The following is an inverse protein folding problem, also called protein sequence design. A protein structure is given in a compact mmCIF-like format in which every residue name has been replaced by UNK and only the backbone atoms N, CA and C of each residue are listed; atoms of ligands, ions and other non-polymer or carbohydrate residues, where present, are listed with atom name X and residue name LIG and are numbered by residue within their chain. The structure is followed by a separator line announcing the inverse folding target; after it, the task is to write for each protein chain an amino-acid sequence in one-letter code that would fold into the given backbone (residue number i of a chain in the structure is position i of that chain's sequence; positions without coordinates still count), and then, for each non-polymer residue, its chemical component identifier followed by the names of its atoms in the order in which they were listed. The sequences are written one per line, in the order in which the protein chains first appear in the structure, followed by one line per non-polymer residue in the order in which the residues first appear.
data_IF_065810346156
#
_entry.id   IF_065810346156
#
_cell.length_a   1.000
_cell.length_b   1.000
_cell.length_c   1.000
_cell.angle_alpha   90.00
_cell.angle_beta   90.00
_cell.angle_gamma   90.00
#
_symmetry.space_group_name_H-M   'P 1'
#
loop_
_entity.id
_entity.type
_entity.pdbx_description
1 polymer ?
#
# COMPACT_ATOMS: atom_id res chain seq x y z
N UNK A 1 2.12 11.07 -0.05
CA UNK A 1 1.88 11.26 1.75
C UNK A 1 2.21 12.47 1.76
N UNK A 2 1.94 13.59 3.07
CA UNK A 2 1.55 14.39 3.09
C UNK A 2 2.18 15.36 4.27
N UNK A 3 2.91 16.72 4.61
CA UNK A 3 3.45 16.94 5.54
C UNK A 3 2.14 17.60 6.37
N UNK A 4 2.55 17.25 7.64
CA UNK A 4 1.61 17.98 8.58
C UNK A 4 1.86 19.16 8.84
N UNK A 5 0.60 20.21 8.93
CA UNK A 5 0.86 21.77 9.00
C UNK A 5 1.65 22.69 8.43
N UNK A 6 1.68 22.11 6.71
CA UNK A 6 2.88 22.76 6.03
C UNK A 6 2.76 24.16 6.17
N UNK A 7 1.74 25.12 6.43
CA UNK A 7 1.39 26.44 6.46
C UNK A 7 2.40 27.08 7.53
N UNK A 8 3.01 26.01 8.85
CA UNK A 8 4.29 27.03 9.70
C UNK A 8 5.02 27.13 9.53
N UNK A 9 5.33 26.90 7.98
CA UNK A 9 6.83 26.83 7.12
C UNK A 9 8.08 25.92 7.85
N UNK A 10 7.38 24.79 8.67
CA UNK A 10 9.15 24.81 9.47
C UNK A 10 9.60 23.48 8.39
N UNK A 11 9.30 23.26 7.53
CA UNK A 11 9.83 22.29 6.30
C UNK A 11 9.80 20.43 6.89
N UNK A 12 8.89 20.26 7.88
CA UNK A 12 8.68 19.17 8.25
C UNK A 12 8.83 17.75 7.93
N UNK A 13 9.99 17.15 8.22
CA UNK A 13 10.66 15.39 7.68
C UNK A 13 9.58 14.31 8.01
N UNK A 14 8.72 14.54 9.00
CA UNK A 14 7.17 13.52 8.48
C UNK A 14 6.24 14.03 7.76
N UNK A 15 6.17 12.50 6.78
CA UNK A 15 5.04 12.08 6.22
C UNK A 15 3.94 11.30 6.69
N UNK A 16 2.00 11.73 6.01
CA UNK A 16 1.42 10.87 6.34
C UNK A 16 0.76 10.45 5.40
N UNK A 17 0.07 9.02 5.25
CA UNK A 17 -1.05 9.38 3.97
C UNK A 17 -2.46 9.32 5.04
N UNK A 18 -2.62 10.45 4.18
CA UNK A 18 -4.18 11.15 5.07
C UNK A 18 -5.48 10.02 4.92
N UNK A 19 -5.79 9.78 5.73
CA UNK A 19 -7.01 8.90 6.03
C UNK A 19 -8.40 9.13 4.84
N UNK A 20 -8.83 8.66 4.18
CA UNK A 20 -10.19 8.38 3.30
C UNK A 20 -10.85 8.94 3.82
N UNK A 21 -11.70 8.36 5.13
CA UNK A 21 -12.94 8.20 6.08
C UNK A 21 -13.43 9.77 6.70
N UNK A 22 -11.81 10.40 6.88
CA UNK A 22 -12.10 11.73 7.50
C UNK A 22 -12.79 12.78 6.81
N UNK A 23 -13.20 13.77 7.63
CA UNK A 23 -13.88 14.87 6.34
C UNK A 23 -12.95 15.83 5.94
N UNK A 24 -13.40 16.28 4.40
CA UNK A 24 -12.15 16.36 3.51
C UNK A 24 -11.69 18.27 3.88
N UNK A 25 -12.47 18.65 4.67
CA UNK A 25 -11.87 20.21 5.02
C UNK A 25 -11.55 19.85 6.29
N UNK A 26 -11.43 19.05 6.89
CA UNK A 26 -10.63 18.81 8.25
C UNK A 26 -9.56 18.71 8.14
N UNK A 27 -9.30 17.30 7.05
CA UNK A 27 -8.29 17.26 6.21
C UNK A 27 -6.87 18.55 5.33
N UNK A 28 -7.86 19.35 4.63
CA UNK A 28 -7.44 20.01 3.82
C UNK A 28 -6.67 21.06 5.14
N UNK A 29 -7.28 21.59 6.16
CA UNK A 29 -6.58 22.35 7.56
C UNK A 29 -5.57 21.83 7.78
N UNK A 30 -5.11 20.22 7.82
CA UNK A 30 -4.45 19.46 8.69
C UNK A 30 -2.75 19.51 7.77
N UNK A 31 -3.12 19.18 6.73
CA UNK A 31 -2.42 18.59 5.42
C UNK A 31 -1.92 19.62 4.06
N UNK A 32 -3.11 20.63 4.29
CA UNK A 32 -3.43 21.83 2.66
C UNK A 32 -3.93 21.21 1.69
N UNK A 33 -4.14 21.83 0.31
CA UNK A 33 -4.91 21.51 -0.60
C UNK A 33 -4.46 20.31 -1.16
N UNK A 34 -3.79 19.71 -0.95
CA UNK A 34 -3.23 18.50 -2.14
C UNK A 34 -3.78 17.55 -1.43
N UNK A 35 -4.52 17.40 -0.45
CA UNK A 35 -5.47 16.04 0.13
C UNK A 35 -5.93 15.32 -0.82
N UNK A 36 -7.08 16.21 -1.24
CA UNK A 36 -7.54 15.01 -2.68
C UNK A 36 -7.03 14.21 -3.11
N UNK A 37 -6.19 14.79 -3.81
CA UNK A 37 -5.14 14.11 -4.77
C UNK A 37 -4.27 12.85 -3.98
N UNK A 38 -3.82 12.99 -3.09
CA UNK A 38 -2.92 12.03 -2.38
C UNK A 38 -3.84 11.16 -1.66
N UNK A 39 -5.56 11.24 -1.54
CA UNK A 39 -6.16 10.40 -1.20
C UNK A 39 -6.52 9.58 -2.43
N UNK A 40 -7.33 10.26 -3.78
CA UNK A 40 -7.06 9.85 -4.83
C UNK A 40 -6.10 8.44 -5.60
N UNK A 41 -4.85 9.09 -5.22
CA UNK A 41 -3.44 8.10 -5.34
C UNK A 41 -3.41 7.33 -4.64
N UNK A 42 -3.71 6.86 -3.38
CA UNK A 42 -3.24 5.46 -2.45
C UNK A 42 -4.90 4.71 -2.79
N UNK A 43 -6.31 5.51 -3.51
CA UNK A 43 -7.72 4.83 -3.71
C UNK A 43 -7.46 3.55 -4.63
N UNK A 44 -6.96 4.33 -5.77
CA UNK A 44 -6.72 3.13 -6.81
C UNK A 44 -5.15 3.42 -7.33
N UNK A 45 -4.18 2.58 -6.54
CA UNK A 45 -2.71 2.82 -6.73
C UNK A 45 -2.37 2.13 -8.17
N UNK A 46 -1.27 2.72 -8.53
CA UNK A 46 -0.41 2.19 -9.98
C UNK A 46 0.08 0.72 -9.22
N UNK A 47 0.78 0.33 -10.24
CA UNK A 47 1.48 -1.00 -10.12
C UNK A 47 2.38 -1.10 -8.41
N UNK A 48 3.52 0.14 -8.89
CA UNK A 48 4.61 0.19 -8.10
C UNK A 48 3.81 0.42 -6.76
N UNK A 49 2.87 1.70 -6.32
CA UNK A 49 2.46 2.12 -5.25
C UNK A 49 1.83 0.83 -4.68
N UNK A 50 1.09 0.02 -5.06
CA UNK A 50 0.96 -0.81 -4.73
C UNK A 50 1.50 -1.84 -4.31
N UNK A 51 2.83 -2.42 -5.01
CA UNK A 51 3.58 -3.33 -4.39
C UNK A 51 4.22 -2.46 -3.05
N UNK A 52 4.69 -1.17 -2.79
CA UNK A 52 5.03 -0.75 -1.58
C UNK A 52 4.07 -0.79 -0.41
N UNK A 53 2.73 -0.65 -0.72
CA UNK A 53 1.71 -0.71 0.46
C UNK A 53 1.91 -1.86 0.79
N UNK A 54 2.15 -2.50 -0.08
CA UNK A 54 1.68 -4.54 0.46
C UNK A 54 3.18 -4.44 1.35
N UNK A 55 4.24 -3.73 1.17
CA UNK A 55 5.24 -4.34 2.25
C UNK A 55 4.84 -3.25 3.76
N UNK A 56 3.46 -2.24 4.28
CA UNK A 56 3.38 -2.03 5.47
C UNK A 56 3.37 -3.20 6.36
N UNK A 57 3.43 -3.02 7.64
CA UNK A 57 3.27 -3.65 8.39
C UNK A 57 3.80 -5.15 7.99
N UNK A 58 4.40 -5.83 7.68
CA UNK A 58 4.86 -7.07 6.80
C UNK A 58 6.11 -7.61 7.86
N UNK A 59 7.06 -6.69 8.19
CA UNK A 59 7.99 -6.92 9.02
C UNK A 59 8.22 -6.10 10.38
N UNK A 60 8.87 -6.30 11.42
CA UNK A 60 9.29 -5.44 12.28
C UNK A 60 10.99 -4.61 11.88
N UNK A 61 11.14 -5.14 10.79
CA UNK A 61 12.81 -4.46 10.83
C UNK A 61 12.15 -3.10 9.46
N UNK A 62 13.12 -2.31 9.68
CA UNK A 62 13.53 -1.64 8.77
C UNK A 62 13.18 -2.10 7.34
N UNK A 63 12.93 -1.94 6.91
CA UNK A 63 13.50 -1.77 5.46
C UNK A 63 14.00 -1.06 4.37
N UNK A 64 15.41 -0.99 3.70
CA UNK A 64 16.07 -0.05 3.33
C UNK A 64 16.15 -0.13 1.68
N UNK A 65 15.36 -1.01 1.19
CA UNK A 65 15.75 -1.33 -0.43
C UNK A 65 14.21 -2.09 -0.40
N UNK A 66 13.82 -2.10 -1.55
CA UNK A 66 12.59 -2.89 -1.99
C UNK A 66 12.81 -3.32 -3.59
N UNK A 67 12.44 -4.78 -3.91
CA UNK A 67 12.53 -4.99 -5.51
C UNK A 67 11.31 -5.40 -6.00
N UNK A 68 10.98 -5.35 -6.43
CA UNK A 68 9.52 -5.73 -7.88
C UNK A 68 9.73 -7.10 -9.08
N UNK A 69 9.63 -7.94 -8.23
CA UNK A 69 9.68 -9.23 -9.72
C UNK A 69 8.21 -9.07 -10.17
N UNK A 70 8.13 -8.46 -11.72
CA UNK A 70 6.79 -8.04 -12.41
C UNK A 70 6.22 -9.67 -12.73
N UNK A 71 4.84 -9.89 -11.96
CA UNK A 71 3.95 -10.72 -12.82
C UNK A 71 3.06 -10.92 -13.82
N UNK A 72 2.26 -11.63 -13.83
CA UNK A 72 1.37 -11.73 -14.32
C UNK A 72 -0.36 -10.50 -14.40
N UNK A 73 -0.49 -9.80 -15.31
CA UNK A 73 -2.27 -9.86 -14.89
C UNK A 73 -3.32 -10.96 -14.53
N UNK A 74 -3.63 -10.42 -13.23
CA UNK A 74 -4.34 -11.40 -12.36
C UNK A 74 -5.79 -11.00 -11.82
N UNK A 75 -6.33 -10.15 -11.94
CA UNK A 75 -7.28 -9.14 -12.18
C UNK A 75 -7.49 -7.88 -12.90
N UNK A 76 -8.86 -7.22 -12.55
CA UNK A 76 -9.10 -6.13 -13.02
C UNK A 76 -10.62 -5.35 -12.62
N UNK A 77 -10.03 -4.64 -11.87
CA UNK A 77 -11.24 -4.43 -10.69
C UNK A 77 -12.12 -2.96 -10.59
N UNK A 78 -12.83 -2.73 -10.58
CA UNK A 78 -13.15 -1.81 -11.05
C UNK A 78 -13.37 -1.02 -9.15
N UNK A 79 -13.09 0.32 -9.24
CA UNK A 79 -12.26 1.13 -7.82
C UNK A 79 -13.62 2.35 -8.04
N UNK A 80 -14.24 2.40 -6.61
CA UNK A 80 -15.20 3.38 -6.74
C UNK A 80 -13.91 5.23 -6.16
N UNK A 81 -14.01 5.73 -6.76
CA UNK A 81 -12.99 6.93 -6.31
C UNK A 81 -13.68 7.71 -4.87
N UNK A 82 -12.73 8.64 -4.88
CA UNK A 82 -13.33 9.91 -3.59
C UNK A 82 -14.61 10.42 -3.86
N UNK A 83 -14.39 10.86 -5.47
CA UNK A 83 -15.13 12.29 -5.99
C UNK A 83 -16.57 11.59 -6.62
N UNK A 84 -16.76 10.16 -6.39
CA UNK A 84 -17.76 9.02 -6.72
C UNK A 84 -17.92 8.58 -8.34
N UNK A 85 -16.53 8.94 -8.68
CA UNK A 85 -16.09 8.41 -10.27
C UNK A 85 -15.90 6.63 -10.28
N UNK A 86 -16.02 6.03 -11.27
CA UNK A 86 -15.40 4.67 -11.20
C UNK A 86 -14.13 4.40 -11.68
N UNK A 87 -13.18 3.62 -11.51
CA UNK A 87 -11.62 3.65 -12.87
C UNK A 87 -11.45 2.03 -12.56
N UNK A 88 -11.10 1.38 -13.55
CA UNK A 88 -10.74 0.35 -13.38
C UNK A 88 -8.91 0.07 -13.18
N UNK A 89 -8.71 -0.88 -12.11
CA UNK A 89 -7.71 -0.84 -11.31
C UNK A 89 -7.16 -2.65 -12.21
N UNK A 90 -5.71 -2.69 -12.73
CA UNK A 90 -5.25 -3.95 -13.11
C UNK A 90 -4.59 -4.42 -12.23
N UNK A 91 -4.46 -5.40 -11.90
CA UNK A 91 -3.93 -6.20 -10.86
C UNK A 91 -2.82 -7.11 -11.06
N UNK A 92 -1.19 -7.03 -10.69
CA UNK A 92 -0.77 -8.08 -11.51
C UNK A 92 -0.18 -8.95 -10.29
N UNK A 93 -0.05 -10.40 -10.62
CA UNK A 93 0.79 -11.37 -9.63
C UNK A 93 2.09 -10.85 -9.18
N UNK A 94 2.43 -9.31 -8.76
CA UNK A 94 3.79 -9.06 -8.20
C UNK A 94 4.15 -9.58 -7.34
N UNK A 95 5.51 -9.72 -7.01
CA UNK A 95 6.18 -10.21 -5.83
C UNK A 95 7.17 -9.47 -5.48
N UNK A 96 7.18 -8.02 -4.41
CA UNK A 96 7.75 -7.56 -3.48
C UNK A 96 8.86 -8.16 -2.41
N UNK A 97 9.71 -7.61 -2.89
CA UNK A 97 11.18 -8.34 -1.81
C UNK A 97 11.56 -7.09 -0.85
N UNK A 98 11.70 -7.51 0.58
CA UNK A 98 12.57 -6.00 1.32
C UNK A 98 13.40 -6.50 1.91
N UNK A 99 14.50 -5.75 2.21
CA UNK A 99 15.76 -5.96 2.29
C UNK A 99 16.37 -4.94 3.55
N UNK A 100 16.91 -5.51 4.23
CA UNK A 100 17.56 -4.73 5.36
C UNK A 100 18.91 -3.93 5.22
N UNK A 101 19.54 -3.44 6.26
CA UNK A 101 20.39 -2.41 6.31
C UNK A 101 21.90 -3.45 5.76
N UNK A 102 21.56 -4.77 5.44
CA UNK A 102 22.71 -5.28 5.05
C UNK A 102 22.68 -6.16 4.07
N UNK A 103 22.09 -5.84 3.47
CA UNK A 103 21.28 -6.05 1.75
C UNK A 103 20.20 -7.85 2.24
N UNK A 104 20.13 -8.29 3.20
CA UNK A 104 19.40 -9.48 3.77
C UNK A 104 18.09 -9.47 3.64
N UNK A 105 17.58 -10.37 2.32
CA UNK A 105 16.08 -10.39 2.69
C UNK A 105 15.58 -10.63 3.32
N UNK A 106 14.52 -9.72 4.40
CA UNK A 106 13.87 -10.11 5.45
C UNK A 106 12.03 -10.27 4.79
N UNK A 107 11.79 -9.75 4.20
CA UNK A 107 10.21 -10.14 3.58
C UNK A 107 10.10 -10.52 2.02
N UNK A 108 8.94 -11.39 1.87
CA UNK A 108 8.82 -11.85 0.43
C UNK A 108 7.07 -11.60 0.85
N UNK A 109 6.47 -10.69 -0.57
CA UNK A 109 5.15 -11.15 -0.47
C UNK A 109 4.77 -11.10 -1.62
N UNK A 110 3.48 -11.44 -1.99
CA UNK A 110 2.96 -12.09 -3.50
C UNK A 110 1.54 -11.34 -3.81
N UNK A 111 0.99 -11.11 -4.63
CA UNK A 111 -0.05 -10.81 -4.44
C UNK A 111 -1.34 -12.15 -4.54
N UNK A 112 -1.06 -12.49 -5.47
CA UNK A 112 -2.17 -14.04 -4.67
C UNK A 112 -1.51 -14.68 -3.92
N UNK A 113 -2.68 -14.93 -2.36
CA UNK A 113 -1.93 -15.89 -1.46
C UNK A 113 -1.80 -17.15 -2.05
N UNK A 114 -0.78 -17.92 -0.81
CA UNK A 114 -1.12 -19.41 -1.57
C UNK A 114 -1.61 -20.07 -1.09
N UNK A 115 -2.41 -20.85 -1.66
CA UNK A 115 -3.80 -22.25 -1.37
C UNK A 115 -2.49 -22.99 -0.37
N UNK A 116 -2.48 -23.40 0.79
CA UNK A 116 -2.25 -24.54 1.71
C UNK A 116 -3.19 -25.35 1.80
N UNK A 117 -2.98 -26.74 1.17
CA UNK A 117 -3.71 -27.71 1.56
C UNK A 117 -3.60 -28.70 2.52
N UNK A 118 -4.26 -28.59 3.08
CA UNK A 118 -3.77 -29.52 4.70
C UNK A 118 -3.69 -30.87 4.58
N UNK A 119 -2.60 -31.65 4.59
CA UNK A 119 -2.50 -33.14 4.58
C UNK A 119 -3.92 -34.07 4.67
N UNK A 120 -4.45 -34.85 4.88
CA UNK A 120 -5.68 -35.46 5.21
C UNK A 120 -5.49 -36.37 5.94
N UNK A 121 -3.87 -36.74 6.60
CA UNK A 121 -4.00 -37.51 7.46
C UNK A 121 -4.80 -37.28 9.31
N UNK A 122 -4.79 -36.38 9.71
CA UNK A 122 -5.44 -35.31 10.53
C UNK A 122 -6.68 -34.86 10.31
N UNK A 123 -7.93 -35.30 9.71
CA UNK A 123 -9.06 -34.40 9.57
C UNK A 123 -9.98 -34.11 10.58
N UNK A 124 -9.52 -34.95 11.85
CA UNK A 124 -10.66 -35.04 12.88
C UNK A 124 -10.00 -34.62 14.19
N UNK A 125 -8.58 -34.23 14.49
CA UNK A 125 -8.09 -33.53 15.68
C UNK A 125 -8.57 -32.67 16.05
N UNK A 126 -9.86 -31.93 16.67
CA UNK A 126 -9.87 -30.93 17.26
C UNK A 126 -9.12 -30.57 18.79
#
# INVERSE_FOLDING_TARGET
ALPLYPQFGTEPNGYYIPPRWVPRHYLEQMFGPGVEHAIEQYSCPDRELLAVLQLFRTTQQILFKYEIVKGEKVAEIEVTMPDGSTRAQEIFNDTVIGYNKFSKEVVRVTVEEPIFERPAYHANSI
#
